data_IF_200988968221
#
_entry.id   IF_200988968221
#
_cell.length_a   1.000
_cell.length_b   1.000
_cell.length_c   1.000
_cell.angle_alpha   90.00
_cell.angle_beta   90.00
_cell.angle_gamma   90.00
#
_symmetry.space_group_name_H-M   'P 1'
#
loop_
_entity.id
_entity.type
_entity.pdbx_description
1 polymer ?
#
# COMPACT_ATOMS: atom_id res chain seq x y z
N UNK A 1 17.79 -22.18 -4.40
CA UNK A 1 18.02 -20.97 -3.12
C UNK A 1 16.67 -21.26 -3.05
N UNK A 2 15.10 -20.56 -3.67
CA UNK A 2 13.65 -20.51 -3.43
C UNK A 2 13.01 -22.12 -2.69
N UNK A 3 13.72 -23.05 -3.08
CA UNK A 3 12.91 -24.57 -2.70
C UNK A 3 13.39 -24.87 -1.34
N UNK A 4 15.46 -24.73 -1.56
CA UNK A 4 15.92 -25.65 -0.70
C UNK A 4 16.38 -24.94 0.80
N UNK A 5 16.49 -23.52 0.36
CA UNK A 5 17.14 -23.15 1.67
C UNK A 5 16.39 -22.77 2.83
N UNK A 6 16.66 -23.39 3.81
CA UNK A 6 16.09 -22.07 5.39
C UNK A 6 16.11 -20.92 5.59
N UNK A 7 15.06 -20.56 5.36
CA UNK A 7 14.58 -18.96 5.46
C UNK A 7 13.26 -18.72 5.86
N UNK A 8 12.77 -17.79 6.38
CA UNK A 8 11.57 -17.05 7.00
C UNK A 8 11.26 -16.15 6.32
N UNK A 9 10.26 -16.15 5.14
CA UNK A 9 9.98 -14.94 4.39
C UNK A 9 9.61 -13.77 5.59
N UNK A 10 8.63 -14.15 6.59
CA UNK A 10 8.05 -13.38 7.61
C UNK A 10 9.07 -12.43 8.30
N UNK A 11 10.05 -13.13 8.62
CA UNK A 11 11.39 -12.47 8.96
C UNK A 11 11.95 -11.63 8.63
N UNK A 12 12.28 -12.18 7.06
CA UNK A 12 12.63 -11.26 5.92
C UNK A 12 11.96 -9.79 5.82
N UNK A 13 10.48 -10.15 6.02
CA UNK A 13 9.63 -9.05 5.92
C UNK A 13 9.80 -7.96 7.17
N UNK A 14 9.79 -8.55 8.36
CA UNK A 14 10.41 -7.37 9.38
C UNK A 14 10.99 -6.77 9.41
N UNK A 15 12.30 -7.48 8.93
CA UNK A 15 13.61 -6.78 9.30
C UNK A 15 13.73 -5.55 8.14
N UNK A 16 13.06 -5.37 6.95
CA UNK A 16 12.19 -5.00 5.93
C UNK A 16 11.83 -3.68 6.41
N UNK A 17 10.56 -3.75 6.92
CA UNK A 17 10.12 -2.69 7.50
C UNK A 17 10.64 -2.20 8.49
N UNK A 18 11.16 -2.59 9.41
CA UNK A 18 12.30 -1.86 10.68
C UNK A 18 13.35 -1.38 9.43
N UNK A 19 13.69 -1.24 8.77
CA UNK A 19 14.98 -0.75 7.93
C UNK A 19 14.34 0.12 7.15
N UNK A 20 13.30 0.21 6.58
CA UNK A 20 12.44 1.30 5.70
C UNK A 20 12.13 2.37 6.71
N UNK A 21 11.45 1.76 8.08
CA UNK A 21 10.82 3.12 8.82
C UNK A 21 12.38 3.59 9.75
N UNK A 22 13.49 3.17 9.83
CA UNK A 22 14.48 3.76 10.36
C UNK A 22 15.19 4.75 9.33
N UNK A 23 15.00 4.66 7.92
CA UNK A 23 15.78 4.93 7.07
C UNK A 23 14.46 6.23 6.76
N UNK A 24 13.41 5.80 6.87
CA UNK A 24 12.44 7.33 5.93
C UNK A 24 11.10 8.31 7.28
N UNK A 25 11.77 7.83 8.44
CA UNK A 25 10.94 8.10 9.22
C UNK A 25 11.29 8.71 10.73
N UNK A 26 11.01 9.67 11.33
CA UNK A 26 11.58 10.19 12.17
C UNK A 26 10.77 9.49 13.68
N UNK A 27 11.72 8.96 15.03
CA UNK A 27 10.87 8.33 15.96
C UNK A 27 9.26 8.38 16.16
N UNK A 28 8.99 9.89 16.21
CA UNK A 28 7.56 9.87 16.46
C UNK A 28 6.46 9.86 15.75
N UNK A 29 7.06 10.05 14.45
CA UNK A 29 6.50 9.95 13.32
C UNK A 29 5.60 8.77 12.95
N UNK A 30 4.22 9.56 12.70
CA UNK A 30 3.50 8.47 12.23
C UNK A 30 3.53 7.11 10.94
N UNK A 31 3.69 5.94 11.38
CA UNK A 31 4.29 5.12 10.26
C UNK A 31 2.83 4.71 9.35
N UNK A 32 2.77 5.23 8.11
CA UNK A 32 1.58 5.12 7.23
C UNK A 32 1.74 3.89 6.20
N UNK A 33 0.85 2.82 6.86
CA UNK A 33 0.81 1.65 5.73
C UNK A 33 -0.60 1.28 5.03
N UNK A 34 -0.20 1.33 3.67
CA UNK A 34 -0.91 0.78 2.74
C UNK A 34 -1.06 -0.53 2.68
N UNK A 35 -2.55 -1.25 2.67
CA UNK A 35 -2.99 -2.40 2.28
C UNK A 35 -3.69 -2.53 1.28
N UNK A 36 -3.34 -3.08 -0.07
CA UNK A 36 -3.86 -3.58 -1.12
C UNK A 36 -3.96 -4.69 -1.92
N UNK A 37 -5.17 -5.44 -2.37
CA UNK A 37 -4.50 -7.22 -3.04
C UNK A 37 -4.24 -6.65 -4.26
N UNK A 38 -3.33 -7.90 -4.77
CA UNK A 38 -3.66 -7.50 -6.56
C UNK A 38 -3.37 -9.79 -6.98
N UNK A 39 -3.74 -9.27 -8.05
CA UNK A 39 -3.71 -10.66 -8.87
C UNK A 39 -2.87 -10.60 -9.83
N UNK A 40 -1.46 -11.54 -9.58
CA UNK A 40 -0.64 -12.14 -10.04
C UNK A 40 -1.30 -13.46 -11.68
N UNK A 41 -1.11 -12.70 -13.12
CA UNK A 41 -1.66 -13.39 -13.70
C UNK A 41 -0.89 -14.68 -14.17
N UNK A 42 -1.26 -16.19 -13.97
CA UNK A 42 -0.68 -17.10 -13.61
C UNK A 42 -1.56 -18.31 -14.62
N UNK A 43 -1.07 -19.42 -15.34
CA UNK A 43 -1.55 -20.42 -16.13
C UNK A 43 -0.54 -21.22 -15.62
N UNK A 44 -1.13 -22.42 -15.07
CA UNK A 44 -0.48 -23.71 -14.75
C UNK A 44 -1.23 -24.98 -14.01
N UNK A 45 -1.39 -26.04 -14.34
CA UNK A 45 -2.05 -26.92 -13.56
C UNK A 45 -1.85 -27.34 -12.64
N UNK A 46 -0.10 -27.12 -12.13
CA UNK A 46 0.34 -27.94 -10.92
C UNK A 46 0.39 -26.47 -9.73
N UNK A 47 -0.07 -25.29 -10.24
CA UNK A 47 0.13 -24.25 -9.25
C UNK A 47 -1.09 -24.60 -8.37
N UNK A 48 -0.91 -25.35 -7.44
CA UNK A 48 -2.06 -25.09 -6.13
C UNK A 48 -3.11 -24.29 -5.66
N UNK A 49 -1.99 -23.38 -5.69
CA UNK A 49 -3.04 -22.18 -4.71
C UNK A 49 -3.74 -21.23 -5.91
N UNK A 50 -3.64 -22.02 -7.32
CA UNK A 50 -4.24 -20.81 -8.34
C UNK A 50 -5.97 -20.68 -8.19
N UNK A 51 -6.28 -19.79 -8.23
CA UNK A 51 -7.60 -19.35 -8.02
C UNK A 51 -8.41 -18.56 -9.38
N UNK A 52 -9.79 -18.35 -9.64
CA UNK A 52 -10.20 -17.47 -10.48
C UNK A 52 -10.71 -16.25 -9.96
N UNK A 53 -10.17 -15.43 -10.53
CA UNK A 53 -11.09 -14.15 -9.57
C UNK A 53 -11.21 -12.93 -11.25
N UNK A 54 -11.94 -11.88 -10.45
CA UNK A 54 -12.18 -10.78 -11.58
C UNK A 54 -10.69 -10.34 -11.55
N UNK A 55 -11.05 -9.97 -13.03
CA UNK A 55 -9.76 -9.09 -13.61
C UNK A 55 -10.26 -7.32 -13.44
N UNK A 56 -8.83 -7.18 -12.26
CA UNK A 56 -9.34 -5.12 -12.19
C UNK A 56 -9.17 -4.47 -12.98
N UNK A 57 -8.66 -4.94 -14.09
CA UNK A 57 -8.32 -4.07 -15.14
C UNK A 57 -9.10 -3.77 -16.53
N UNK A 58 -9.61 -5.42 -16.85
CA UNK A 58 -9.92 -5.54 -17.80
C UNK A 58 -11.77 -5.41 -17.46
N UNK A 59 -12.08 -5.27 -16.41
CA UNK A 59 -13.87 -5.29 -15.81
C UNK A 59 -14.10 -4.02 -15.71
N UNK A 60 -15.33 -4.04 -16.02
CA UNK A 60 -15.61 -2.60 -16.04
C UNK A 60 -17.18 -2.86 -15.14
N UNK A 61 -18.24 -1.69 -14.81
CA UNK A 61 -19.29 -1.97 -14.32
C UNK A 61 -20.56 -2.98 -14.54
N UNK A 62 -20.38 -2.92 -15.85
CA UNK A 62 -21.44 -4.01 -17.24
C UNK A 62 -20.60 -5.31 -17.39
N UNK A 63 -19.46 -5.37 -17.30
CA UNK A 63 -18.67 -6.46 -17.97
C UNK A 63 -17.67 -6.98 -16.53
N UNK A 64 -17.76 -8.34 -16.67
CA UNK A 64 -16.96 -9.13 -15.49
C UNK A 64 -15.97 -9.80 -16.38
N UNK A 65 -14.64 -9.67 -16.14
CA UNK A 65 -13.34 -10.64 -16.97
C UNK A 65 -13.21 -11.23 -15.96
N UNK A 66 -12.96 -12.49 -16.29
CA UNK A 66 -12.30 -13.87 -15.13
C UNK A 66 -10.66 -13.71 -15.61
N UNK A 67 -9.97 -13.44 -14.51
CA UNK A 67 -8.42 -14.01 -14.87
C UNK A 67 -8.08 -15.33 -14.06
N UNK A 68 -7.25 -16.14 -14.32
CA UNK A 68 -6.68 -16.96 -13.92
C UNK A 68 -5.02 -16.66 -12.87
N UNK A 69 -5.16 -16.76 -11.59
CA UNK A 69 -3.75 -15.95 -11.16
C UNK A 69 -3.71 -16.71 -9.84
N UNK A 70 -2.81 -15.82 -8.70
CA UNK A 70 -2.91 -15.70 -7.62
C UNK A 70 -3.08 -14.32 -7.26
N UNK A 71 -3.59 -14.59 -6.24
CA UNK A 71 -3.89 -13.52 -5.66
C UNK A 71 -2.89 -13.18 -4.07
N UNK A 72 -2.28 -12.12 -4.38
CA UNK A 72 -1.56 -11.21 -3.06
C UNK A 72 -2.09 -9.92 -2.48
N UNK A 73 -2.30 -9.95 -1.17
CA UNK A 73 -2.14 -8.84 -0.33
C UNK A 73 -0.61 -8.37 0.01
N UNK A 74 -1.09 -7.14 -0.15
CA UNK A 74 0.82 -6.57 -0.11
C UNK A 74 0.44 -5.15 1.16
N UNK A 75 1.13 -5.42 1.58
CA UNK A 75 1.34 -4.15 2.51
C UNK A 75 2.81 -3.43 2.32
N UNK A 76 2.21 -1.92 2.35
CA UNK A 76 3.22 -1.31 1.49
C UNK A 76 3.76 0.32 2.26
N UNK A 77 4.59 0.50 2.98
CA UNK A 77 4.82 1.71 3.59
C UNK A 77 5.20 3.21 3.00
N UNK A 78 3.65 4.22 3.28
CA UNK A 78 3.75 5.09 2.00
C UNK A 78 4.72 6.37 3.00
N UNK A 79 5.95 6.59 2.14
CA UNK A 79 6.87 7.75 2.17
C UNK A 79 6.95 8.56 1.18
N UNK A 80 7.07 9.86 1.23
CA UNK A 80 7.31 10.59 0.49
C UNK A 80 9.11 10.94 -0.14
N UNK A 81 8.86 10.62 -1.00
CA UNK A 81 10.40 10.25 -1.85
C UNK A 81 11.09 11.72 -2.61
N UNK A 82 12.65 12.33 -1.82
CA UNK A 82 12.41 13.52 -2.56
C UNK A 82 12.83 13.20 -3.79
N UNK A 83 14.06 12.71 -3.87
CA UNK A 83 14.55 12.67 -5.66
C UNK A 83 13.22 11.84 -6.84
N UNK A 84 12.39 10.97 -5.99
CA UNK A 84 11.25 11.15 -6.88
C UNK A 84 9.85 11.99 -6.93
N UNK A 85 10.16 13.14 -5.90
CA UNK A 85 8.92 14.48 -5.83
C UNK A 85 7.94 13.82 -5.45
N UNK A 86 7.72 12.45 -4.75
CA UNK A 86 6.25 11.82 -4.96
C UNK A 86 6.43 11.09 -4.00
N UNK A 87 5.12 10.81 -2.82
CA UNK A 87 4.94 9.89 -2.28
C UNK A 87 5.14 8.49 -3.18
N UNK A 88 5.65 7.08 -2.41
CA UNK A 88 5.36 6.05 -3.04
C UNK A 88 5.32 4.72 -1.72
N UNK A 89 5.17 3.98 -2.48
CA UNK A 89 4.64 2.63 -1.68
C UNK A 89 6.03 1.73 -1.49
N UNK A 90 6.36 1.23 -0.80
CA UNK A 90 7.41 -0.29 -0.55
C UNK A 90 6.82 -0.57 0.28
N UNK A 91 6.60 -1.75 -0.72
CA UNK A 91 6.50 -3.60 -0.21
C UNK A 91 7.60 -3.88 0.71
N UNK A 92 6.93 -3.99 1.85
CA UNK A 92 7.56 -4.89 3.11
C UNK A 92 7.21 -6.58 3.12
N UNK A 93 6.22 -6.44 3.55
CA UNK A 93 5.20 -7.83 3.70
C UNK A 93 4.13 -8.42 2.22
N UNK A 94 4.49 -9.02 1.48
CA UNK A 94 3.16 -9.53 0.93
C UNK A 94 2.70 -11.14 1.19
N UNK A 95 1.26 -11.76 1.47
CA UNK A 95 1.19 -12.84 1.65
C UNK A 95 0.26 -13.32 0.37
N UNK A 96 0.28 -14.50 0.34
CA UNK A 96 -0.44 -15.68 -0.43
C UNK A 96 -1.78 -15.47 0.13
N UNK A 97 -2.71 -14.71 -0.47
CA UNK A 97 -4.40 -14.87 -0.26
C UNK A 97 -5.61 -16.08 -1.03
N UNK A 98 -4.70 -17.38 -0.76
CA UNK A 98 -5.93 -18.00 -1.71
C UNK A 98 -7.12 -18.41 -1.91
N UNK A 99 -8.19 -18.73 -3.12
CA UNK A 99 -9.15 -18.79 -2.88
C UNK A 99 -9.37 -20.03 -2.12
N UNK A 100 -10.99 -20.01 -1.63
CA UNK A 100 -11.37 -21.36 -0.80
C UNK A 100 -11.30 -22.60 -1.62
N UNK A 101 -11.38 -22.69 -2.82
CA UNK A 101 -11.16 -24.09 -3.43
C UNK A 101 -9.96 -24.55 -3.01
N UNK A 102 -8.55 -23.82 -2.69
CA UNK A 102 -6.91 -24.35 -2.32
C UNK A 102 -7.34 -24.58 -0.91
N UNK A 103 -8.32 -25.10 -0.17
CA UNK A 103 -8.55 -25.62 1.11
C UNK A 103 -9.50 -26.36 1.22
N UNK A 104 -9.49 -26.92 -0.24
CA UNK A 104 -10.93 -27.99 -0.28
C UNK A 104 -10.44 -29.15 1.06
N UNK A 105 -9.05 -29.47 0.48
CA UNK A 105 -8.25 -30.95 0.71
C UNK A 105 -7.25 -30.73 2.21
N UNK A 106 -7.66 -29.55 2.40
CA UNK A 106 -6.58 -29.33 3.56
C UNK A 106 -7.25 -28.73 4.91
N UNK A 107 -6.20 -29.50 5.79
CA UNK A 107 -6.81 -29.36 7.55
C UNK A 107 -6.81 -27.97 8.34
N UNK A 108 -7.39 -27.29 7.39
CA UNK A 108 -7.02 -25.42 7.31
C UNK A 108 -8.07 -24.79 6.90
N UNK A 109 -9.53 -24.34 7.85
CA UNK A 109 -10.53 -23.17 7.37
C UNK A 109 -10.11 -21.86 6.15
N UNK A 110 -10.90 -22.04 5.28
CA UNK A 110 -10.52 -21.23 4.59
C UNK A 110 -10.79 -19.58 4.97
N UNK A 111 -9.24 -18.51 4.44
CA UNK A 111 -8.91 -16.89 5.08
C UNK A 111 -10.05 -16.50 4.20
N UNK A 112 -10.82 -15.41 4.60
CA UNK A 112 -11.14 -14.66 3.62
C UNK A 112 -10.19 -13.19 3.07
N UNK A 113 -10.16 -12.55 2.42
CA UNK A 113 -9.34 -11.24 2.76
C UNK A 113 -8.33 -10.61 3.65
N UNK A 114 -10.11 -9.82 4.58
CA UNK A 114 -10.29 -9.55 5.55
C UNK A 114 -9.31 -10.25 7.08
N UNK A 115 -9.30 -11.78 6.88
CA UNK A 115 -8.77 -12.05 7.93
C UNK A 115 -7.58 -12.36 7.53
N UNK A 116 -6.51 -12.06 6.24
CA UNK A 116 -5.60 -11.81 6.28
C UNK A 116 -4.88 -10.80 6.16
N UNK A 117 -5.84 -9.92 5.88
CA UNK A 117 -5.49 -8.03 6.27
C UNK A 117 -5.42 -8.02 7.80
N UNK A 118 -6.80 -8.75 8.72
CA UNK A 118 -6.54 -8.41 10.00
C UNK A 118 -5.06 -9.20 10.56
N UNK A 119 -4.27 -10.31 10.13
CA UNK A 119 -3.35 -10.92 10.27
C UNK A 119 -2.16 -9.62 10.06
N UNK A 120 -1.64 -9.14 9.30
CA UNK A 120 -0.92 -8.83 8.54
C UNK A 120 -0.96 -7.24 9.50
N UNK A 121 -1.97 -6.75 9.71
CA UNK A 121 -2.16 -5.81 10.57
C UNK A 121 -1.27 -5.51 12.10
N UNK A 122 -2.39 -6.69 12.63
CA UNK A 122 -1.55 -7.37 13.97
C UNK A 122 0.12 -8.10 13.78
N UNK A 123 0.25 -8.33 13.00
CA UNK A 123 1.67 -8.29 12.87
C UNK A 123 2.78 -6.94 12.89
N UNK A 124 2.15 -6.28 11.91
CA UNK A 124 2.99 -4.58 12.14
C UNK A 124 3.17 -4.07 13.20
N UNK A 125 2.09 -4.36 14.07
CA UNK A 125 1.62 -3.54 15.27
C UNK A 125 2.90 -4.18 16.35
N UNK A 126 3.08 -5.69 16.65
CA UNK A 126 4.39 -6.66 16.56
C UNK A 126 5.59 -6.63 16.31
N UNK A 127 5.95 -5.77 15.01
CA UNK A 127 7.16 -5.48 15.09
C UNK A 127 7.97 -3.85 14.98
N UNK A 128 6.72 -3.07 15.10
CA UNK A 128 6.68 -1.65 15.01
C UNK A 128 6.58 -1.39 16.79
N UNK A 129 6.60 -2.07 17.96
CA UNK A 129 6.54 -1.46 19.40
C UNK A 129 6.21 -0.42 19.94
N UNK A 130 5.59 0.32 20.22
CA UNK A 130 5.28 2.00 20.73
C UNK A 130 5.40 2.84 19.63
N UNK A 131 5.04 2.97 18.20
CA UNK A 131 4.81 3.31 17.05
C UNK A 131 3.06 3.27 16.62
N UNK A 132 3.01 5.06 16.24
CA UNK A 132 1.82 5.14 15.80
C UNK A 132 1.77 4.63 14.77
N UNK A 133 0.17 3.73 14.19
CA UNK A 133 0.52 2.76 13.13
C UNK A 133 -0.64 3.27 12.53
N UNK A 134 -0.75 3.52 11.27
CA UNK A 134 -1.96 4.06 10.23
C UNK A 134 -2.19 2.88 9.39
N UNK A 135 -3.14 2.37 9.43
CA UNK A 135 -3.44 1.42 8.22
C UNK A 135 -4.02 1.91 7.44
N UNK A 136 -3.88 1.82 5.83
CA UNK A 136 -4.55 2.97 4.71
C UNK A 136 -5.19 1.48 4.01
N UNK A 137 -7.15 1.05 4.08
CA UNK A 137 -6.99 0.29 3.24
C UNK A 137 -8.23 0.61 1.85
N UNK A 138 -8.81 0.26 1.35
CA UNK A 138 -9.45 0.08 0.10
C UNK A 138 -11.03 -0.01 1.00
N UNK A 139 -12.22 -0.09 0.31
CA UNK A 139 -13.68 -0.49 0.66
C UNK A 139 -13.81 -1.09 1.41
N UNK A 140 -13.23 -2.61 0.95
CA UNK A 140 -13.41 -3.69 1.68
C UNK A 140 -12.89 -3.68 2.97
N UNK A 141 -12.03 -2.82 3.68
CA UNK A 141 -11.51 -2.63 4.94
C UNK A 141 -12.98 -2.23 5.79
N UNK A 142 -13.72 -1.25 5.20
CA UNK A 142 -14.88 -0.60 6.16
C UNK A 142 -16.02 -1.86 5.83
N UNK A 143 -14.99 -2.49 7.13
CA UNK A 143 -16.30 -3.92 7.69
C UNK A 143 -16.12 -3.76 9.15
N UNK A 144 -16.92 -3.21 9.87
CA UNK A 144 -17.08 -3.75 11.38
C UNK A 144 -16.29 -4.71 11.93
N UNK A 145 -16.30 -6.20 11.64
CA UNK A 145 -15.62 -7.18 12.25
C UNK A 145 -13.88 -6.21 12.34
N UNK A 146 -13.56 -6.44 10.96
CA UNK A 146 -12.20 -6.12 11.02
C UNK A 146 -11.48 -4.83 11.72
N UNK A 147 -12.58 -3.78 11.72
CA UNK A 147 -12.09 -2.45 12.41
C UNK A 147 -12.28 -2.80 13.88
N UNK A 148 -13.31 -3.61 14.26
CA UNK A 148 -12.87 -3.63 15.66
C UNK A 148 -11.98 -4.80 16.53
N UNK A 149 -11.19 -5.78 15.23
CA UNK A 149 -10.38 -6.18 15.88
C UNK A 149 -8.91 -5.49 15.36
N UNK A 150 -8.53 -4.43 14.90
CA UNK A 150 -7.66 -4.05 15.07
C UNK A 150 -7.84 -2.56 15.77
N UNK A 151 -8.49 -1.99 16.00
CA UNK A 151 -8.45 -0.87 16.38
C UNK A 151 -7.72 -0.18 18.11
N UNK A 152 -7.30 -1.45 18.50
CA UNK A 152 -6.91 -1.63 19.70
C UNK A 152 -5.29 -1.60 19.38
N UNK A 153 -4.74 -1.68 18.17
CA UNK A 153 -3.88 -1.74 17.78
C UNK A 153 -2.93 -0.75 16.74
N UNK A 154 -3.72 -0.69 15.92
CA UNK A 154 -3.56 0.56 15.09
C UNK A 154 -4.40 1.15 14.71
N UNK A 155 -4.79 2.41 13.60
CA UNK A 155 -5.84 3.19 13.23
C UNK A 155 -6.03 2.56 11.88
N UNK A 156 -6.93 2.78 11.67
CA UNK A 156 -7.65 2.08 10.10
C UNK A 156 -8.32 3.71 9.31
N UNK A 157 -7.92 3.96 8.10
CA UNK A 157 -8.42 4.68 7.40
C UNK A 157 -8.80 3.89 6.30
N UNK A 158 -9.90 4.17 5.76
CA UNK A 158 -10.30 3.69 4.49
C UNK A 158 -12.21 4.21 3.89
N UNK A 159 -12.69 3.76 3.22
CA UNK A 159 -13.59 4.34 2.27
C UNK A 159 -15.21 4.04 3.01
N UNK A 160 -15.68 5.40 3.48
CA UNK A 160 -17.29 4.65 4.05
C UNK A 160 -18.39 4.88 3.64
N UNK A 161 -19.33 4.54 3.21
CA UNK A 161 -20.49 4.53 2.72
C UNK A 161 -21.16 5.85 3.04
N UNK A 162 -22.10 6.30 1.55
CA UNK A 162 -22.18 7.68 2.18
C UNK A 162 -24.30 7.36 3.34
N UNK A 163 -24.50 5.70 3.09
CA UNK A 163 -25.87 5.22 3.95
C UNK A 163 -25.02 4.72 4.99
N UNK A 164 -23.98 4.61 5.83
CA UNK A 164 -23.90 4.22 6.52
C UNK A 164 -24.49 4.58 7.84
N UNK A 165 -25.20 3.66 8.41
CA UNK A 165 -25.58 3.62 9.77
C UNK A 165 -24.74 3.89 11.22
N UNK A 166 -24.72 5.54 11.30
CA UNK A 166 -23.88 6.05 11.92
C UNK A 166 -24.68 6.75 13.29
N UNK A 167 -23.78 6.37 14.69
CA UNK A 167 -24.88 6.77 16.24
C UNK A 167 -23.81 7.61 16.61
N UNK A 168 -24.38 8.43 17.90
CA UNK A 168 -23.60 8.87 18.70
C UNK A 168 -23.28 8.20 19.84
N UNK A 169 -22.67 8.58 20.52
CA UNK A 169 -21.23 7.95 21.14
C UNK A 169 -22.88 7.56 22.74
N UNK A 170 -22.70 6.36 23.29
CA UNK A 170 -23.40 5.93 24.31
C UNK A 170 -23.30 6.95 25.43
N UNK A 171 -24.36 7.28 25.91
CA UNK A 171 -24.74 7.80 27.12
C UNK A 171 -23.86 7.03 28.43
N UNK A 172 -23.70 8.23 29.55
CA UNK A 172 -23.13 7.61 30.42
C UNK A 172 -24.08 6.92 31.24
N UNK A 173 -23.08 6.00 31.58
CA UNK A 173 -24.09 4.67 32.74
C UNK A 173 -24.92 4.90 33.59
N UNK A 174 -26.02 5.00 33.57
CA UNK A 174 -27.09 5.49 34.87
C UNK A 174 -26.96 4.51 35.61
N UNK A 175 -27.51 4.66 37.06
CA UNK A 175 -27.23 3.64 38.30
C UNK A 175 -28.35 3.03 37.93
N UNK A 176 -28.33 1.35 37.59
CA UNK A 176 -29.73 1.02 37.39
C UNK A 176 -29.64 -0.56 37.33
N UNK A 177 -30.54 -1.62 37.18
CA UNK A 177 -30.55 -2.72 36.54
C UNK A 177 -30.59 -2.54 35.01
N UNK A 178 -29.84 -3.30 34.26
CA UNK A 178 -30.01 -3.56 32.93
C UNK A 178 -28.72 -3.48 32.07
N UNK A 179 -28.45 -3.88 31.49
CA UNK A 179 -27.48 -4.05 30.14
C UNK A 179 -27.19 -2.20 30.03
N UNK A 180 -25.75 -1.83 30.20
CA UNK A 180 -25.40 -0.56 29.49
C UNK A 180 -25.78 -0.67 27.88
N UNK A 181 -26.50 0.60 27.57
CA UNK A 181 -26.23 0.41 26.09
C UNK A 181 -24.93 0.73 25.53
N UNK A 182 -24.67 0.03 24.05
CA UNK A 182 -23.31 0.13 23.46
C UNK A 182 -23.49 1.76 22.32
N UNK A 183 -24.14 2.16 22.47
CA UNK A 183 -24.84 3.70 21.30
C UNK A 183 -25.71 4.50 21.74
N UNK A 184 -25.63 5.52 21.26
CA UNK A 184 -26.80 6.82 21.58
C UNK A 184 -28.01 6.76 20.43
N UNK A 185 -28.44 7.68 20.04
CA UNK A 185 -29.27 7.58 19.02
C UNK A 185 -28.73 7.65 17.31
N UNK A 186 -29.54 7.39 16.34
CA UNK A 186 -28.95 7.20 15.18
C UNK A 186 -28.84 9.02 15.03
N UNK A 187 -27.99 8.63 13.81
CA UNK A 187 -27.13 10.34 13.72
C UNK A 187 -27.95 9.58 11.87
N UNK A 188 -28.30 10.89 11.47
CA UNK A 188 -28.48 11.04 10.18
C UNK A 188 -27.42 10.79 9.06
N UNK A 189 -28.05 10.71 7.84
CA UNK A 189 -26.90 9.43 6.93
C UNK A 189 -25.92 10.64 6.78
N UNK A 190 -24.44 10.07 6.31
CA UNK A 190 -23.57 11.31 5.25
C UNK A 190 -24.57 11.52 3.91
N UNK A 191 -25.07 11.22 3.36
CA UNK A 191 -26.05 11.50 2.04
C UNK A 191 -27.14 12.63 2.74
N UNK A 192 -27.75 12.57 3.77
CA UNK A 192 -28.36 13.53 4.60
C UNK A 192 -27.75 14.83 5.06
N UNK A 193 -26.24 15.03 5.91
CA UNK A 193 -25.82 16.00 5.88
C UNK A 193 -24.96 16.36 4.76
N UNK A 194 -24.86 15.58 3.54
CA UNK A 194 -24.16 16.47 2.37
C UNK A 194 -25.03 17.15 1.93
N UNK A 195 -26.70 17.20 2.14
CA UNK A 195 -27.65 18.06 1.17
C UNK A 195 -28.20 19.26 2.59
N UNK A 196 -27.54 18.76 3.92
CA UNK A 196 -28.15 20.07 4.71
C UNK A 196 -27.64 21.25 4.65
N UNK A 197 -28.24 22.46 4.86
CA UNK A 197 -27.88 23.25 4.20
C UNK A 197 -26.52 24.31 5.57
N UNK A 198 -27.43 23.49 7.12
CA UNK A 198 -26.51 23.66 8.12
C UNK A 198 -25.10 23.22 7.84
N UNK A 199 -24.58 22.45 7.30
CA UNK A 199 -23.58 21.56 7.64
C UNK A 199 -22.48 22.63 6.95
N UNK A 200 -21.37 22.11 7.86
CA UNK A 200 -20.42 23.22 7.89
C UNK A 200 -18.98 23.00 7.32
N UNK A 201 -18.74 23.41 5.76
CA UNK A 201 -17.80 22.93 5.16
C UNK A 201 -16.27 23.81 5.03
N UNK A 202 -15.19 22.95 5.12
CA UNK A 202 -13.93 24.04 5.55
C UNK A 202 -13.29 23.53 3.87
N UNK A 203 -12.72 24.51 3.20
CA UNK A 203 -11.99 24.20 2.29
C UNK A 203 -10.34 23.65 2.30
N UNK A 204 -9.97 22.84 1.73
CA UNK A 204 -9.27 22.14 1.40
C UNK A 204 -8.12 21.79 0.59
N UNK A 205 -6.71 22.38 0.37
CA UNK A 205 -6.11 21.47 -0.61
C UNK A 205 -5.29 20.35 -0.45
N UNK A 206 -5.54 19.77 -1.09
CA UNK A 206 -5.02 18.10 -1.51
C UNK A 206 -3.78 18.00 -1.96
N UNK A 207 -2.78 18.09 -1.82
CA UNK A 207 -1.51 17.83 -2.78
C UNK A 207 -1.73 16.32 -3.79
N UNK A 208 -0.58 16.17 -4.67
CA UNK A 208 -0.83 15.18 -5.77
C UNK A 208 -2.40 14.57 -5.68
N UNK A 209 -3.18 14.92 -5.75
CA UNK A 209 -4.94 14.13 -6.00
C UNK A 209 -4.62 12.85 -6.66
N UNK A 210 -4.10 11.91 -6.10
CA UNK A 210 -4.06 10.85 -7.53
C UNK A 210 -3.32 10.06 -8.47
N UNK A 211 -1.79 11.27 -7.94
CA UNK A 211 -0.80 11.36 -8.61
C UNK A 211 -0.55 12.75 -10.00
N UNK A 212 -1.85 13.23 -9.94
CA UNK A 212 -2.35 14.72 -10.53
C UNK A 212 -1.72 15.68 -10.32
N UNK A 213 -2.08 16.95 -10.30
CA UNK A 213 -1.84 18.26 -9.45
C UNK A 213 -2.67 18.28 -8.23
N UNK A 214 -2.74 19.68 -7.57
CA UNK A 214 -3.33 19.91 -6.21
C UNK A 214 -4.67 19.94 -6.67
N UNK A 215 -5.76 19.38 -5.61
CA UNK A 215 -7.09 19.86 -5.61
C UNK A 215 -7.54 19.97 -4.46
N UNK A 216 -8.86 21.57 -4.97
CA UNK A 216 -9.15 22.00 -3.97
C UNK A 216 -10.18 20.85 -3.36
N UNK A 217 -10.79 20.70 -2.38
CA UNK A 217 -11.78 19.98 -2.07
C UNK A 217 -12.80 20.58 -0.93
N UNK A 218 -13.97 20.84 -0.59
CA UNK A 218 -14.47 20.75 0.69
C UNK A 218 -14.65 19.78 1.71
N UNK A 219 -14.57 19.87 3.32
CA UNK A 219 -14.57 18.84 4.09
C UNK A 219 -15.45 19.13 4.91
N UNK A 220 -16.54 18.07 5.24
CA UNK A 220 -17.16 18.23 6.62
C UNK A 220 -16.59 17.06 7.58
N UNK A 221 -16.97 16.81 8.77
CA UNK A 221 -16.16 15.90 9.73
C UNK A 221 -17.11 15.93 10.98
N UNK A 222 -16.90 14.77 11.69
CA UNK A 222 -17.73 14.67 13.18
C UNK A 222 -17.03 13.30 13.82
N UNK A 223 -17.67 13.45 14.64
CA UNK A 223 -17.42 11.48 15.23
C UNK A 223 -18.61 11.15 15.46
N UNK A 224 -18.36 9.70 15.18
CA UNK A 224 -20.07 8.81 15.25
C UNK A 224 -19.30 7.31 15.86
N UNK A 225 -20.54 6.94 16.25
CA UNK A 225 -20.00 5.01 16.82
C UNK A 225 -21.19 4.65 15.51
N UNK A 226 -20.08 3.68 14.92
CA UNK A 226 -20.48 2.85 13.71
C UNK A 226 -20.71 1.28 14.08
N UNK A 227 -21.68 0.63 14.02
CA UNK A 227 -22.53 -0.01 15.32
C UNK A 227 -23.28 -0.68 13.94
N UNK A 228 -23.25 -2.59 14.33
CA UNK A 228 -24.29 -3.52 14.17
C UNK A 228 -24.29 -4.29 15.17
N UNK A 229 -25.66 -4.63 14.93
CA UNK A 229 -25.96 -5.78 16.28
C UNK A 229 -24.79 -7.20 16.00
N UNK A 230 -24.70 -7.60 16.84
CA UNK A 230 -23.90 -9.07 17.04
C UNK A 230 -22.11 -8.59 16.98
N UNK A 231 -21.97 -7.30 16.55
CA UNK A 231 -20.66 -6.62 16.52
C UNK A 231 -20.55 -5.48 17.67
N UNK A 232 -18.83 -5.84 17.94
CA UNK A 232 -18.55 -4.32 18.75
C UNK A 232 -18.71 -3.16 18.35
N UNK A 233 -19.10 -2.05 19.28
CA UNK A 233 -19.08 -0.58 18.59
C UNK A 233 -17.93 -0.53 18.10
N UNK A 234 -17.53 0.64 17.02
CA UNK A 234 -16.31 1.38 16.57
C UNK A 234 -16.63 2.32 16.65
N UNK A 235 -15.92 3.62 17.09
CA UNK A 235 -15.89 4.51 17.50
C UNK A 235 -14.62 4.78 15.82
N UNK A 236 -15.60 5.96 15.22
CA UNK A 236 -15.18 6.41 14.04
C UNK A 236 -14.86 8.15 13.85
N UNK A 237 -13.96 8.55 13.57
CA UNK A 237 -13.80 9.87 13.23
C UNK A 237 -14.94 9.82 11.53
N UNK A 238 -15.41 10.56 11.13
CA UNK A 238 -16.06 10.40 9.41
C UNK A 238 -15.66 11.77 9.07
N UNK A 239 -15.32 11.84 7.71
CA UNK A 239 -14.69 12.64 6.80
C UNK A 239 -15.73 12.47 5.65
N UNK A 240 -16.54 13.56 4.99
CA UNK A 240 -17.55 13.95 3.80
C UNK A 240 -16.58 14.61 3.37
N UNK A 241 -16.39 14.68 1.61
CA UNK A 241 -15.76 15.24 1.21
C UNK A 241 -16.50 15.14 -0.33
N UNK A 242 -16.66 16.75 -0.77
CA UNK A 242 -17.13 17.11 -2.12
C UNK A 242 -16.55 18.00 -3.11
N UNK A 243 -16.51 18.05 -4.25
CA UNK A 243 -15.98 18.72 -5.16
C UNK A 243 -16.65 19.90 -5.37
N UNK A 244 -16.18 21.79 -5.24
CA UNK A 244 -16.82 22.80 -5.26
C UNK A 244 -17.14 22.86 -6.98
N UNK A 245 -16.10 22.50 -7.68
CA UNK A 245 -17.08 22.54 -8.79
C UNK A 245 -17.57 21.18 -9.36
N UNK A 246 -18.32 20.55 -8.47
CA UNK A 246 -18.90 19.27 -8.86
C UNK A 246 -18.34 18.06 -10.23
N UNK A 247 -16.92 18.01 -10.42
CA UNK A 247 -16.32 17.08 -11.03
C UNK A 247 -16.39 15.52 -10.69
N UNK A 248 -16.43 15.79 -9.31
CA UNK A 248 -16.31 14.21 -8.80
C UNK A 248 -17.43 14.08 -7.80
N UNK A 249 -17.69 12.57 -7.36
CA UNK A 249 -18.98 12.54 -6.76
C UNK A 249 -18.71 12.13 -5.14
N UNK A 250 -19.21 13.13 -4.53
CA UNK A 250 -19.01 12.87 -2.70
C UNK A 250 -18.52 11.60 -2.62
N UNK A 251 -17.55 11.67 -1.52
CA UNK A 251 -17.19 10.61 -1.10
C UNK A 251 -17.03 10.56 0.77
N UNK A 252 -16.98 9.67 0.96
CA UNK A 252 -17.21 9.42 2.38
C UNK A 252 -15.61 8.59 2.96
N UNK A 253 -15.23 8.79 4.06
CA UNK A 253 -13.77 8.48 4.54
C UNK A 253 -14.59 8.32 5.90
N UNK A 254 -13.70 6.92 6.86
CA UNK A 254 -13.62 7.25 8.47
C UNK A 254 -12.25 6.63 8.91
N UNK A 255 -11.96 7.37 10.01
CA UNK A 255 -10.85 6.60 10.59
C UNK A 255 -11.06 6.18 12.26
N UNK A 256 -10.51 5.34 12.27
CA UNK A 256 -10.46 4.37 14.04
C UNK A 256 -10.06 5.50 14.95
N UNK A 257 -8.77 6.24 14.40
CA UNK A 257 -8.51 7.24 15.57
C UNK A 257 -9.32 9.03 15.55
N UNK A 258 -9.66 9.10 16.86
CA UNK A 258 -10.59 10.18 16.54
C UNK A 258 -10.10 11.71 16.60
N UNK A 259 -9.06 11.52 17.02
CA UNK A 259 -7.85 12.53 16.96
C UNK A 259 -7.40 13.10 15.73
N UNK A 260 -7.13 12.38 15.18
CA UNK A 260 -6.57 12.67 13.58
C UNK A 260 -7.25 13.87 13.03
N UNK A 261 -6.30 15.14 12.29
CA UNK A 261 -6.74 15.81 11.88
C UNK A 261 -7.37 15.74 10.16
N UNK A 262 -8.68 16.07 9.87
CA UNK A 262 -9.71 15.83 8.69
C UNK A 262 -8.69 15.87 7.18
N UNK A 263 -7.77 16.86 7.00
CA UNK A 263 -6.51 16.70 6.07
C UNK A 263 -5.73 15.63 5.70
N UNK A 264 -4.96 14.64 7.21
CA UNK A 264 -3.99 13.66 7.40
C UNK A 264 -5.19 12.64 6.99
N UNK A 265 -6.49 12.22 7.18
CA UNK A 265 -6.92 10.74 6.79
C UNK A 265 -7.13 11.27 5.70
N UNK A 266 -7.69 12.59 4.88
CA UNK A 266 -7.72 12.59 3.48
C UNK A 266 -6.61 12.48 2.54
N UNK A 267 -5.69 12.88 3.02
CA UNK A 267 -4.18 12.67 2.26
C UNK A 267 -3.61 11.18 2.75
N UNK A 268 -3.74 10.59 3.42
CA UNK A 268 -3.48 9.46 3.96
C UNK A 268 -4.03 8.67 2.76
N UNK A 269 -5.48 8.54 2.64
CA UNK A 269 -6.37 7.66 2.03
C UNK A 269 -6.14 7.68 0.21
N UNK A 270 -5.58 9.37 -0.15
CA UNK A 270 -5.16 9.61 -1.41
C UNK A 270 -3.54 8.96 -1.96
N UNK A 271 -2.71 8.79 -0.56
CA UNK A 271 -1.56 8.01 -1.07
C UNK A 271 -1.51 6.66 -1.62
N UNK A 272 -2.84 5.92 -0.72
CA UNK A 272 -3.03 4.82 -1.19
C UNK A 272 -2.75 4.23 -2.84
N UNK A 273 -3.19 5.17 -3.44
CA UNK A 273 -2.83 4.66 -5.23
C UNK A 273 -1.69 4.44 -5.71
N UNK A 274 -0.41 5.12 -4.79
CA UNK A 274 0.66 4.87 -4.84
C UNK A 274 0.90 3.24 -4.80
N UNK A 275 0.04 2.28 -4.13
CA UNK A 275 0.24 0.87 -3.87
C UNK A 275 -0.07 0.17 -5.20
N UNK A 276 -1.15 0.55 -6.65
CA UNK A 276 -1.31 0.41 -7.56
C UNK A 276 -0.38 1.05 -8.49
N UNK A 277 0.35 2.41 -8.57
CA UNK A 277 1.32 2.56 -8.69
C UNK A 277 3.02 1.31 -9.00
N UNK A 278 2.68 1.07 -7.64
CA UNK A 278 3.97 0.15 -7.36
C UNK A 278 3.62 -1.33 -7.94
N UNK A 279 2.93 -1.76 -8.00
CA UNK A 279 2.01 -2.97 -8.61
C UNK A 279 2.32 -2.60 -9.72
N UNK A 280 1.93 -1.90 -10.46
CA UNK A 280 2.42 -1.41 -12.03
C UNK A 280 4.35 -1.16 -12.66
N UNK A 281 4.96 -0.93 -11.48
CA UNK A 281 6.61 -0.46 -11.54
C UNK A 281 6.91 -2.10 -11.18
N UNK A 282 6.83 -2.93 -10.75
CA UNK A 282 7.10 -4.26 -10.95
C UNK A 282 6.96 -5.39 -11.45
N UNK A 283 5.67 -5.12 -12.14
CA UNK A 283 5.38 -5.46 -13.66
C UNK A 283 5.94 -5.38 -14.71
N UNK A 284 6.48 -4.16 -14.61
CA UNK A 284 7.35 -3.57 -15.54
C UNK A 284 8.70 -3.96 -16.04
N UNK A 285 9.14 -3.78 -14.59
CA UNK A 285 10.97 -3.86 -14.33
C UNK A 285 11.37 -4.92 -13.51
N UNK A 286 10.72 -5.52 -12.60
CA UNK A 286 11.26 -6.64 -11.72
C UNK A 286 11.16 -8.09 -12.60
N UNK A 287 9.82 -8.31 -13.13
CA UNK A 287 8.99 -9.63 -13.96
C UNK A 287 8.15 -10.35 -13.07
N UNK A 288 7.20 -9.80 -12.09
CA UNK A 288 6.14 -9.70 -11.58
C UNK A 288 5.54 -10.26 -12.77
N UNK A 289 4.24 -11.53 -12.96
CA UNK A 289 4.34 -12.15 -13.90
C UNK A 289 4.82 -13.16 -15.08
N UNK A 290 5.73 -12.60 -14.87
CA UNK A 290 6.83 -13.91 -15.88
C UNK A 290 7.36 -14.51 -15.52
N UNK A 291 7.20 -15.11 -13.90
CA UNK A 291 7.94 -16.22 -13.58
C UNK A 291 7.28 -17.74 -14.05
N UNK A 292 8.17 -18.66 -13.81
CA UNK A 292 7.66 -19.97 -14.43
C UNK A 292 7.71 -20.77 -12.99
N UNK A 293 8.14 -20.38 -11.90
CA UNK A 293 8.05 -21.12 -10.69
C UNK A 293 6.17 -22.39 -10.70
N UNK A 294 6.66 -23.13 -10.11
CA UNK A 294 5.13 -24.01 -9.60
C UNK A 294 4.95 -24.58 -8.36
N UNK A 295 6.50 -24.72 -7.69
CA UNK A 295 6.48 -25.01 -6.39
C UNK A 295 5.87 -24.12 -5.45
N UNK A 296 4.84 -25.07 -4.65
CA UNK A 296 4.21 -23.57 -3.77
C UNK A 296 4.98 -22.76 -2.76
N UNK A 297 6.19 -23.42 -2.34
CA UNK A 297 7.17 -22.51 -1.48
C UNK A 297 8.39 -21.69 -2.66
N UNK A 298 8.21 -21.89 -4.20
CA UNK A 298 8.98 -20.83 -4.48
C UNK A 298 8.14 -19.50 -4.87
N UNK A 299 6.97 -20.24 -4.97
CA UNK A 299 5.54 -19.05 -5.26
C UNK A 299 5.66 -18.10 -4.22
N UNK A 300 5.56 -18.85 -2.91
CA UNK A 300 5.41 -17.65 -1.48
C UNK A 300 6.52 -16.81 -1.92
N UNK A 301 7.81 -17.45 -2.27
CA UNK A 301 8.82 -17.09 -1.90
C UNK A 301 8.92 -15.45 -3.10
N UNK A 302 9.16 -16.37 -4.22
CA UNK A 302 9.68 -15.18 -5.66
C UNK A 302 9.15 -14.10 -5.69
N UNK A 303 7.41 -13.80 -5.53
CA UNK A 303 6.53 -12.30 -5.73
C UNK A 303 6.85 -11.83 -4.62
N UNK A 304 7.17 -12.00 -2.88
CA UNK A 304 7.23 -11.18 -1.96
C UNK A 304 8.55 -10.64 -2.23
N UNK A 305 9.50 -11.36 -3.23
CA UNK A 305 11.17 -11.13 -2.80
C UNK A 305 11.09 -10.31 -4.03
N UNK A 306 10.33 -10.52 -5.21
CA UNK A 306 10.48 -9.50 -6.15
C UNK A 306 9.64 -7.91 -5.91
N UNK A 307 8.77 -7.68 -4.48
CA UNK A 307 8.30 -6.70 -4.20
C UNK A 307 9.25 -6.24 -3.53
N UNK A 308 9.73 -7.05 -2.55
CA UNK A 308 10.60 -6.42 -1.28
C UNK A 308 11.68 -5.58 -1.82
N UNK A 309 12.47 -6.22 -3.32
CA UNK A 309 13.64 -5.89 -3.96
C UNK A 309 13.08 -4.21 -4.94
N UNK A 310 11.90 -4.14 -5.02
CA UNK A 310 11.29 -2.95 -5.39
C UNK A 310 11.96 -1.43 -4.15
N UNK A 311 11.40 -1.95 -2.71
CA UNK A 311 11.90 -1.15 -1.98
C UNK A 311 13.16 -1.19 -1.49
N UNK A 312 14.13 -2.25 -1.43
CA UNK A 312 15.66 -1.94 -1.56
C UNK A 312 15.88 -1.27 -2.89
N UNK A 313 15.87 -1.44 -3.95
CA UNK A 313 16.53 -0.59 -5.17
C UNK A 313 15.88 1.41 -4.29
N UNK A 314 15.02 1.14 -4.09
CA UNK A 314 14.30 2.50 -4.00
C UNK A 314 15.12 3.12 -2.76
N UNK A 315 15.42 2.63 -1.55
CA UNK A 315 16.03 3.08 -0.16
C UNK A 315 17.44 3.10 -0.83
N UNK A 316 18.34 2.10 -1.56
CA UNK A 316 19.74 2.37 -2.42
C UNK A 316 19.65 4.19 -3.34
N UNK A 317 18.87 3.88 -3.91
CA UNK A 317 18.61 5.22 -4.37
C UNK A 317 18.76 6.68 -3.51
N UNK A 318 17.89 6.05 -2.86
CA UNK A 318 17.36 7.35 -2.04
C UNK A 318 19.13 7.45 -1.12
N UNK A 319 19.97 6.87 -0.99
CA UNK A 319 21.37 6.79 -0.03
C UNK A 319 21.83 7.33 -1.41
N UNK A 320 22.13 7.26 -2.28
CA UNK A 320 22.99 7.32 -3.55
C UNK A 320 22.47 9.11 -3.93
N UNK A 321 21.30 9.37 -3.60
CA UNK A 321 20.78 10.64 -3.67
C UNK A 321 21.11 11.61 -2.97
N UNK A 322 21.65 10.82 -1.62
CA UNK A 322 21.89 12.01 -0.54
C UNK A 322 23.63 12.27 -1.37
N UNK A 323 24.23 11.69 -1.78
CA UNK A 323 25.61 11.88 -2.38
C UNK A 323 25.50 12.79 -3.23
N UNK A 324 25.15 12.10 -4.56
CA UNK A 324 25.08 12.69 -5.60
C UNK A 324 23.29 13.17 -6.58
N UNK A 325 22.94 14.24 -6.91
CA UNK A 325 21.67 14.30 -7.27
C UNK A 325 21.42 13.45 -8.39
N UNK A 326 20.06 12.60 -8.60
CA UNK A 326 19.98 11.92 -9.76
C UNK A 326 18.88 12.95 -10.64
N UNK A 327 20.11 12.51 -12.02
CA UNK A 327 19.14 13.35 -13.13
C UNK A 327 18.36 12.08 -13.64
N UNK A 328 16.61 12.63 -14.38
CA UNK A 328 16.18 11.76 -14.51
C UNK A 328 16.54 11.90 -16.38
N UNK A 329 16.25 10.78 -17.04
CA UNK A 329 16.79 10.29 -18.19
C UNK A 329 15.19 10.86 -19.14
N UNK A 330 15.75 11.97 -19.83
CA UNK A 330 14.73 12.71 -20.06
C UNK A 330 14.93 11.83 -22.45
N UNK A 331 13.87 11.99 -22.76
CA UNK A 331 13.47 12.59 -24.29
C UNK A 331 13.52 13.49 -24.56
N UNK A 332 13.34 13.98 -25.82
CA UNK A 332 13.23 15.32 -26.33
C UNK A 332 11.58 15.47 -26.62
N UNK A 333 11.09 14.49 -26.70
CA UNK A 333 9.16 14.16 -26.81
C UNK A 333 8.35 13.87 -25.45
N UNK A 334 9.15 13.95 -24.52
CA UNK A 334 9.18 13.53 -22.42
C UNK A 334 10.15 14.09 -21.92
N UNK A 335 10.21 15.12 -21.61
CA UNK A 335 10.49 16.02 -20.60
C UNK A 335 10.29 15.52 -18.88
N UNK A 336 11.47 14.62 -18.52
CA UNK A 336 10.50 14.35 -17.10
C UNK A 336 10.97 15.69 -15.94
N UNK A 337 10.49 15.58 -14.95
CA UNK A 337 10.82 16.77 -14.05
C UNK A 337 11.20 15.83 -12.40
N UNK A 338 11.24 14.64 -12.76
CA UNK A 338 11.45 13.86 -11.38
C UNK A 338 12.05 12.50 -11.76
N UNK A 339 12.62 12.16 -11.47
CA UNK A 339 13.48 10.91 -11.21
C UNK A 339 11.84 9.46 -11.04
N UNK A 340 12.01 8.30 -12.44
CA UNK A 340 10.92 7.44 -11.75
C UNK A 340 12.20 6.03 -11.85
N UNK A 341 10.90 4.81 -11.25
CA UNK A 341 11.77 3.79 -10.75
C UNK A 341 12.48 3.02 -11.87
N UNK A 342 12.37 3.36 -12.50
CA UNK A 342 13.57 2.65 -14.24
C UNK A 342 14.96 3.82 -13.94
N UNK A 343 15.26 4.89 -13.61
CA UNK A 343 15.56 5.52 -13.05
C UNK A 343 16.34 4.77 -12.28
N UNK A 344 16.16 4.97 -11.15
CA UNK A 344 16.01 4.24 -10.05
C UNK A 344 16.82 2.86 -10.64
N UNK A 345 16.43 2.36 -11.23
CA UNK A 345 16.99 0.95 -10.89
C UNK A 345 18.34 1.26 -11.92
N UNK A 346 18.36 1.93 -13.15
CA UNK A 346 19.57 2.47 -13.79
C UNK A 346 20.61 2.67 -13.10
N UNK A 347 20.41 3.41 -11.78
CA UNK A 347 21.37 4.00 -10.78
C UNK A 347 21.96 3.00 -10.25
N UNK A 348 21.32 1.77 -9.58
CA UNK A 348 21.81 1.18 -9.25
C UNK A 348 22.40 0.10 -9.64
N UNK A 349 22.03 0.10 -11.27
CA UNK A 349 22.98 -0.98 -11.94
C UNK A 349 24.13 -0.35 -12.47
N UNK A 350 24.25 0.88 -12.44
CA UNK A 350 25.52 1.89 -12.75
C UNK A 350 26.29 1.64 -11.52
N UNK A 351 26.41 1.84 -10.40
CA UNK A 351 26.76 1.71 -9.42
C UNK A 351 27.12 0.07 -8.91
N UNK A 352 26.43 -1.06 -9.20
CA UNK A 352 26.93 -2.30 -9.53
C UNK A 352 28.11 -2.50 -10.25
N UNK A 353 27.96 -2.03 -11.65
CA UNK A 353 29.10 -2.46 -12.58
C UNK A 353 30.36 -1.18 -12.07
N UNK A 354 29.98 -0.15 -11.40
CA UNK A 354 31.57 0.21 -10.54
C UNK A 354 32.16 -0.39 -9.89
N UNK A 355 31.34 -1.08 -8.54
CA UNK A 355 32.05 -1.85 -8.01
C UNK A 355 32.68 -2.97 -8.75
N UNK A 356 32.26 -3.79 -9.62
CA UNK A 356 32.49 -4.40 -10.44
C UNK A 356 33.56 -4.76 -11.75
N UNK A 357 33.88 -3.60 -12.00
CA UNK A 357 34.55 -3.41 -12.68
C UNK A 357 35.82 -2.98 -12.43
N UNK A 358 35.90 -1.77 -10.72
CA UNK A 358 37.25 -1.42 -9.96
C UNK A 358 37.34 -3.04 -9.29
N UNK A 359 37.09 -3.74 -9.10
CA UNK A 359 37.17 -5.34 -8.63
C UNK A 359 37.95 -5.71 -9.25
N UNK A 360 37.72 -6.19 -10.61
CA UNK A 360 38.51 -6.75 -11.88
C UNK A 360 39.44 -6.28 -11.95
N UNK A 361 39.85 -4.92 -12.17
CA UNK A 361 40.79 -4.26 -12.67
C UNK A 361 41.66 -4.35 -11.74
N UNK A 362 41.60 -4.56 -9.93
CA UNK A 362 41.98 -5.18 -8.97
C UNK A 362 43.34 -6.92 -9.22
N UNK A 363 42.36 -7.20 -9.59
CA UNK A 363 42.90 -8.85 -9.92
C UNK A 363 43.14 -9.44 -10.89
N UNK A 364 42.95 -8.43 -12.27
CA UNK A 364 43.74 -9.02 -13.27
C UNK A 364 44.78 -8.12 -14.29
N UNK A 365 45.80 -8.39 -14.38
CA UNK A 365 46.91 -7.71 -15.15
C UNK A 365 46.04 -7.33 -16.28
N UNK A 366 45.63 -7.85 -17.10
CA UNK A 366 44.25 -7.47 -18.33
C UNK A 366 43.98 -6.65 -18.27
N UNK A 367 43.93 -5.03 -18.23
CA UNK A 367 43.50 -3.95 -18.12
C UNK A 367 43.28 -2.96 -19.61
N UNK A 368 42.75 -3.25 -20.58
CA UNK A 368 42.07 -2.00 -21.40
C UNK A 368 41.86 -1.13 -20.74
N UNK A 369 42.69 0.33 -21.16
CA UNK A 369 42.15 1.65 -20.74
C UNK A 369 41.13 1.95 -21.69
N UNK A 370 39.80 1.64 -21.19
CA UNK A 370 38.62 2.34 -21.97
C UNK A 370 38.47 3.55 -21.91
N UNK A 371 38.77 4.80 -22.40
CA UNK A 371 38.22 6.16 -22.13
C UNK A 371 36.80 6.38 -21.51
N UNK A 372 37.10 7.39 -20.18
CA UNK A 372 36.00 7.23 -19.60
C UNK A 372 34.94 7.66 -20.15
N UNK A 373 34.77 8.86 -21.16
CA UNK A 373 33.10 9.25 -21.86
C UNK A 373 32.87 7.47 -22.66
N UNK A 374 33.41 6.86 -23.38
CA UNK A 374 32.91 5.51 -24.07
C UNK A 374 32.52 4.99 -22.86
N UNK A 375 32.85 4.45 -21.85
CA UNK A 375 32.44 3.67 -20.77
C UNK A 375 31.07 4.52 -19.52
N UNK A 376 31.08 5.64 -19.99
CA UNK A 376 30.23 6.20 -19.68
C UNK A 376 29.14 6.01 -20.32
N UNK A 377 28.99 6.27 -21.44
CA UNK A 377 28.23 5.96 -22.76
C UNK A 377 27.83 4.66 -23.06
N UNK A 378 28.79 3.27 -22.52
CA UNK A 378 28.42 2.43 -22.45
C UNK A 378 27.01 1.98 -21.19
N UNK A 379 28.25 2.33 -20.25
CA UNK A 379 27.16 2.24 -18.90
C UNK A 379 25.93 2.73 -19.02
N UNK A 380 25.71 4.09 -19.54
CA UNK A 380 24.25 4.44 -19.85
C UNK A 380 23.39 3.34 -20.79
N UNK A 381 24.00 3.06 -21.47
CA UNK A 381 22.78 2.08 -22.57
C UNK A 381 22.98 1.10 -22.22
N UNK A 382 23.70 0.35 -21.17
CA UNK A 382 23.25 -0.62 -20.72
C UNK A 382 22.21 -0.79 -19.46
N UNK A 383 22.38 0.24 -18.92
CA UNK A 383 21.74 0.70 -17.74
C UNK A 383 20.11 0.96 -17.55
N UNK A 384 19.72 1.15 -18.79
CA UNK A 384 18.32 1.47 -19.59
C UNK A 384 17.86 -0.09 -20.20
N UNK A 385 19.08 -0.95 -20.70
CA UNK A 385 18.61 -2.02 -21.37
C UNK A 385 18.23 -2.91 -20.77
N UNK A 386 16.04 -3.41 -20.96
CA UNK A 386 15.54 -3.96 -20.52
C UNK A 386 16.00 -5.48 -20.51
#
# INVERSE_FOLDING_TARGET
>A
MLNRAVWSSRAVAGWLLRLLVASFLSADATVVIGIDDTIERRWGGKISARGIYRDPVRSSKGHFVKTSGLRWLSAQLLVHMPWAGRIMGLPFLTVLAPSKRFYADKPRSPKTLLDWARQVALQIHRWLPGRKIVIVGDTACAAIDFLGAVQSYVSVVTRLRLDANLFAPAPPRRPGRGRPPVKGPRLPTLTQVLHDAGTVWQRHTVALWYGRGNRVVEIATGTAVWYRSGSPPVPIRWLLVRDPIGELPPRAFLCTDLDVAAADILQWFVSRWQLEVTFQEVRAHLGVETQRQWSDLAIMRTTPALLGLFSLVTLWVHDLAAETPLIPATAAWYPKRHCTFSDAIAAVRREIWHHQVSFMSRSNGDSSKIPRQLWHRAADALAYAS
#
